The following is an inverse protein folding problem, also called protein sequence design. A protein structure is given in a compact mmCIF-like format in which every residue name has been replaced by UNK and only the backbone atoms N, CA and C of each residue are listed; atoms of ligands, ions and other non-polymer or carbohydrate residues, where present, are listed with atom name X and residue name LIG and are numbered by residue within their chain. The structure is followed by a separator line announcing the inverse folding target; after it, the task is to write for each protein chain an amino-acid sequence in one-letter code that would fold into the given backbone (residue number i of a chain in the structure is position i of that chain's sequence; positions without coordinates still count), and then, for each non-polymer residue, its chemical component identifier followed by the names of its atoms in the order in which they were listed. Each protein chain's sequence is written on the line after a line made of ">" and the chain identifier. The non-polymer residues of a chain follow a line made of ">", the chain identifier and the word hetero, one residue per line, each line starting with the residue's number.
data_IF_797323387970
#
_entry.id   IF_797323387970
#
_cell.length_a   1.000
_cell.length_b   1.000
_cell.length_c   1.000
_cell.angle_alpha   90.00
_cell.angle_beta   90.00
_cell.angle_gamma   90.00
#
_symmetry.space_group_name_H-M   'P 1'
#
loop_
_entity.id
_entity.type
_entity.pdbx_description
1 polymer ?
#
# COMPACT_ATOMS: atom_id res chain seq x y z
N UNK A 1 -5.21 18.93 -9.82
CA UNK A 1 -3.97 18.23 -9.37
C UNK A 1 -3.56 17.39 -10.80
N UNK A 2 -2.46 17.70 -11.56
CA UNK A 2 -2.22 16.84 -12.44
C UNK A 2 -1.86 15.61 -12.07
N UNK A 3 -2.89 15.19 -12.73
CA UNK A 3 -2.43 13.46 -12.68
C UNK A 3 -1.89 12.75 -13.22
N UNK A 4 -0.70 12.24 -13.02
CA UNK A 4 0.28 11.61 -13.73
C UNK A 4 -0.73 10.32 -13.92
N UNK A 5 -0.73 10.19 -15.88
CA UNK A 5 -1.52 9.17 -16.10
C UNK A 5 -0.73 7.68 -15.61
N UNK A 6 -1.37 7.14 -14.06
CA UNK A 6 -0.68 6.09 -13.51
C UNK A 6 0.45 6.76 -12.68
N UNK A 7 0.60 5.90 -11.75
CA UNK A 7 1.89 5.73 -10.64
C UNK A 7 3.19 5.31 -11.00
N UNK A 8 3.11 4.86 -12.83
CA UNK A 8 4.20 4.61 -12.83
C UNK A 8 5.23 5.92 -13.42
N UNK A 9 4.92 6.54 -13.77
CA UNK A 9 5.52 8.08 -14.27
C UNK A 9 6.17 8.84 -13.03
N UNK A 10 5.53 8.97 -11.84
CA UNK A 10 5.19 9.22 -10.59
C UNK A 10 6.89 7.88 -9.69
N UNK A 11 7.19 6.90 -10.15
CA UNK A 11 7.73 6.13 -9.54
C UNK A 11 9.05 6.25 -10.49
N UNK A 12 8.97 7.01 -11.61
CA UNK A 12 10.43 7.06 -12.66
C UNK A 12 10.22 8.76 -11.60
N UNK A 13 10.00 9.69 -11.43
CA UNK A 13 9.79 11.02 -10.91
C UNK A 13 10.96 10.93 -9.55
N UNK A 14 10.08 9.87 -8.94
CA UNK A 14 10.43 9.34 -7.48
C UNK A 14 11.82 9.04 -7.41
N UNK A 15 12.44 8.26 -8.35
CA UNK A 15 13.66 7.54 -8.25
C UNK A 15 14.94 8.37 -8.85
N UNK A 16 14.29 9.61 -9.60
CA UNK A 16 15.27 10.44 -10.09
C UNK A 16 15.56 11.67 -9.09
N UNK A 17 14.25 12.38 -8.28
CA UNK A 17 14.23 13.33 -7.33
C UNK A 17 14.52 13.38 -5.88
N UNK A 18 14.56 11.81 -5.83
CA UNK A 18 14.84 11.29 -4.08
C UNK A 18 16.10 11.76 -3.59
N UNK A 19 16.99 10.85 -4.79
CA UNK A 19 18.64 11.16 -3.94
C UNK A 19 19.13 12.84 -4.18
N UNK A 20 18.57 13.24 -4.72
CA UNK A 20 19.12 14.77 -5.10
C UNK A 20 18.48 15.83 -3.81
N UNK A 21 17.15 14.95 -3.90
CA UNK A 21 16.85 15.87 -2.35
C UNK A 21 17.49 15.23 -1.31
N UNK A 22 18.19 13.82 -0.72
CA UNK A 22 18.60 13.55 0.22
C UNK A 22 19.80 14.14 0.12
N UNK A 23 20.54 13.88 -0.90
CA UNK A 23 21.74 14.42 -0.80
C UNK A 23 21.99 16.51 -0.62
N UNK A 24 20.92 17.09 -1.28
CA UNK A 24 20.69 18.39 -0.78
C UNK A 24 20.27 18.28 1.27
N UNK A 25 19.40 17.67 1.52
CA UNK A 25 19.74 17.93 3.30
C UNK A 25 20.66 17.45 4.19
N UNK A 26 21.64 15.95 3.42
CA UNK A 26 22.61 16.22 4.25
C UNK A 26 23.82 17.37 3.58
N UNK A 27 23.73 18.05 2.71
CA UNK A 27 24.83 19.06 2.48
C UNK A 27 24.79 20.20 3.08
N UNK A 28 23.17 20.25 3.53
CA UNK A 28 22.91 21.79 4.01
C UNK A 28 23.09 21.93 5.54
N UNK A 29 23.44 20.64 5.97
CA UNK A 29 23.91 20.46 7.58
C UNK A 29 25.56 20.46 7.45
N UNK A 30 25.95 21.31 6.09
CA UNK A 30 28.08 21.09 6.29
C UNK A 30 28.30 22.07 5.44
N UNK A 31 26.92 22.86 4.62
CA UNK A 31 27.40 24.34 3.96
C UNK A 31 28.30 25.26 5.20
N UNK A 32 29.63 25.32 5.67
CA UNK A 32 30.79 26.32 5.80
C UNK A 32 31.84 26.24 5.26
N UNK A 33 31.87 25.63 3.99
CA UNK A 33 32.99 26.05 3.08
C UNK A 33 32.47 26.31 1.87
N UNK A 34 32.94 27.56 0.79
CA UNK A 34 32.91 27.74 -0.27
C UNK A 34 33.91 27.38 -1.58
N UNK A 35 32.96 27.73 -2.38
CA UNK A 35 33.12 27.13 -3.77
C UNK A 35 32.86 25.93 -4.25
N UNK A 36 31.30 25.88 -4.72
CA UNK A 36 30.95 25.00 -5.91
C UNK A 36 30.66 25.38 -6.99
N UNK A 37 30.94 25.63 -8.14
CA UNK A 37 29.91 25.96 -9.27
C UNK A 37 28.70 24.58 -9.64
N UNK A 38 28.28 24.39 -8.99
CA UNK A 38 27.47 23.29 -9.22
C UNK A 38 26.06 23.33 -9.63
N UNK A 39 24.93 23.03 -10.05
CA UNK A 39 23.83 23.63 -10.60
C UNK A 39 22.74 23.97 -9.66
N UNK A 40 22.77 25.50 -10.02
CA UNK A 40 21.87 26.30 -8.87
C UNK A 40 20.26 26.17 -8.73
N UNK A 41 20.05 25.45 -9.84
CA UNK A 41 19.15 24.85 -9.85
C UNK A 41 18.18 23.83 -9.05
N UNK A 42 19.16 23.08 -8.94
CA UNK A 42 18.75 21.55 -8.28
C UNK A 42 19.44 21.97 -6.62
N UNK A 43 20.43 22.53 -6.17
CA UNK A 43 20.66 23.29 -4.93
C UNK A 43 19.00 23.85 -4.17
N UNK A 44 18.22 24.34 -5.06
CA UNK A 44 17.38 24.99 -4.63
C UNK A 44 15.97 24.18 -4.11
N UNK A 45 16.42 22.81 -4.81
CA UNK A 45 15.19 21.82 -4.44
C UNK A 45 15.56 21.85 -2.52
N UNK A 46 14.50 22.85 -1.84
CA UNK A 46 14.66 22.40 -0.25
C UNK A 46 13.73 21.51 0.27
N UNK A 47 12.58 21.11 -0.23
CA UNK A 47 11.71 19.85 0.33
C UNK A 47 10.89 19.22 -0.53
N UNK A 48 10.32 17.96 -0.48
CA UNK A 48 9.72 17.40 -1.24
C UNK A 48 8.19 16.44 0.16
N UNK A 49 7.26 17.10 -0.59
CA UNK A 49 5.93 17.09 -0.04
C UNK A 49 5.17 15.69 -0.35
N UNK A 50 4.61 14.77 -0.14
CA UNK A 50 3.77 13.57 0.39
C UNK A 50 4.30 12.77 -0.83
N UNK A 51 5.26 12.13 -0.71
CA UNK A 51 5.96 11.59 -1.70
C UNK A 51 6.40 10.54 -1.46
N UNK A 52 5.82 10.07 -0.54
CA UNK A 52 5.07 8.63 0.60
C UNK A 52 4.16 8.22 0.47
N UNK A 53 3.14 8.86 0.40
CA UNK A 53 1.92 8.54 0.16
C UNK A 53 1.88 7.56 -1.11
N UNK A 54 1.11 6.78 -0.62
CA UNK A 54 0.78 5.02 -1.26
C UNK A 54 -0.53 5.69 -2.61
N UNK A 55 -0.68 5.67 -3.74
CA UNK A 55 -1.40 6.23 -4.31
C UNK A 55 -3.21 5.61 -4.44
N UNK A 56 -3.06 4.48 -3.82
CA UNK A 56 -4.39 4.17 -3.33
C UNK A 56 -5.08 4.69 -1.80
N UNK A 57 -4.24 5.09 -1.13
CA UNK A 57 -4.28 5.87 0.13
C UNK A 57 -4.73 7.64 -0.15
N UNK A 58 -4.30 8.12 -1.09
CA UNK A 58 -4.24 9.74 -1.75
C UNK A 58 -5.36 9.41 -2.72
N UNK A 59 -5.83 8.52 -3.31
CA UNK A 59 -7.14 8.45 -4.11
C UNK A 59 -8.38 8.22 -2.93
N UNK A 60 -8.24 7.37 -1.81
CA UNK A 60 -9.19 7.52 -1.22
C UNK A 60 -9.52 8.95 -0.28
N UNK A 61 -8.18 9.56 0.04
CA UNK A 61 -8.40 10.45 1.04
C UNK A 61 -8.96 11.82 -0.07
N UNK A 62 -8.31 11.65 -1.57
CA UNK A 62 -9.38 12.78 -2.64
C UNK A 62 -10.22 12.79 -2.88
N UNK A 63 -10.80 11.11 -2.74
CA UNK A 63 -12.53 10.73 -2.95
C UNK A 63 -13.10 10.85 -2.00
N UNK A 64 -12.75 10.53 -0.94
CA UNK A 64 -13.23 10.48 0.02
C UNK A 64 -14.13 9.06 0.90
N UNK A 65 -13.13 7.99 -0.20
CA UNK A 65 -13.88 6.71 0.04
C UNK A 65 -13.34 6.18 1.24
N UNK A 66 -13.25 5.30 1.49
CA UNK A 66 -14.09 4.60 3.39
C UNK A 66 -14.00 2.85 3.07
N UNK A 67 -13.08 2.47 3.50
CA UNK A 67 -13.77 0.58 3.52
C UNK A 67 -14.86 0.40 4.80
N UNK A 68 -15.59 -0.65 3.89
CA UNK A 68 -17.01 -1.03 4.66
C UNK A 68 -17.96 0.10 5.06
N UNK A 69 -17.63 0.89 4.25
CA UNK A 69 -19.12 2.22 3.57
C UNK A 69 -19.60 1.05 2.52
N UNK A 70 -20.71 1.31 2.31
CA UNK A 70 -21.81 1.15 1.51
C UNK A 70 -22.31 2.25 0.27
N UNK A 71 -21.78 1.77 -0.86
CA UNK A 71 -21.82 2.61 -2.03
C UNK A 71 -22.79 1.99 -3.37
N UNK A 72 -23.27 2.72 -3.50
CA UNK A 72 -23.66 2.83 -5.06
C UNK A 72 -22.58 3.40 -6.12
N UNK A 73 -22.09 2.49 -7.17
CA UNK A 73 -21.47 2.07 -8.22
C UNK A 73 -22.13 2.85 -9.58
N UNK A 74 -21.50 3.71 -10.53
CA UNK A 74 -21.64 3.69 -11.70
C UNK A 74 -20.37 3.83 -12.32
N UNK A 75 -20.59 3.20 -13.91
CA UNK A 75 -19.49 3.16 -14.54
C UNK A 75 -20.08 3.64 -16.22
N UNK A 76 -19.24 4.41 -16.20
CA UNK A 76 -19.56 5.43 -17.32
C UNK A 76 -18.65 4.85 -18.26
N UNK A 77 -18.70 4.60 -19.66
CA UNK A 77 -17.63 3.90 -20.77
C UNK A 77 -16.94 5.50 -21.04
N UNK A 78 -15.72 5.22 -21.51
CA UNK A 78 -14.76 6.08 -22.29
C UNK A 78 -13.77 5.36 -23.15
N UNK A 79 -13.31 5.75 -24.09
CA UNK A 79 -12.38 5.44 -24.99
C UNK A 79 -11.30 4.12 -24.36
N UNK A 80 -10.27 4.92 -23.71
CA UNK A 80 -9.81 3.72 -23.02
C UNK A 80 -10.53 3.69 -21.36
N UNK A 81 -11.58 2.81 -21.39
CA UNK A 81 -11.92 2.38 -20.11
C UNK A 81 -13.05 2.59 -19.76
N UNK A 82 -13.15 2.89 -18.67
CA UNK A 82 -15.01 3.36 -17.78
C UNK A 82 -14.53 4.23 -16.68
N UNK A 83 -14.76 5.54 -16.42
CA UNK A 83 -14.78 6.24 -15.34
C UNK A 83 -16.23 5.60 -14.41
N UNK A 84 -15.10 5.58 -13.11
CA UNK A 84 -16.00 5.04 -11.98
C UNK A 84 -16.05 5.92 -11.10
N UNK A 85 -17.60 5.94 -10.48
CA UNK A 85 -18.17 7.09 -9.40
C UNK A 85 -18.85 6.33 -8.50
N UNK A 86 -18.55 6.24 -7.08
CA UNK A 86 -18.90 5.73 -6.03
C UNK A 86 -19.75 6.98 -4.77
N UNK A 87 -20.91 6.52 -4.78
CA UNK A 87 -21.95 7.55 -4.29
C UNK A 87 -22.25 6.90 -3.09
N UNK A 88 -21.45 7.24 -2.01
CA UNK A 88 -21.60 6.90 -0.28
C UNK A 88 -23.36 6.61 0.04
N UNK A 89 -23.67 5.47 0.65
CA UNK A 89 -24.66 5.16 1.11
C UNK A 89 -25.09 5.06 1.90
N UNK A 90 -25.11 6.91 2.92
CA UNK A 90 -25.93 6.85 4.41
C UNK A 90 -26.69 5.91 5.46
N UNK A 91 -27.67 5.89 4.12
CA UNK A 91 -28.86 4.98 5.10
C UNK A 91 -28.67 4.01 4.94
N UNK A 92 -26.94 3.20 4.44
CA UNK A 92 -27.22 1.65 5.29
C UNK A 92 -26.02 2.00 6.39
N UNK A 93 -26.33 1.56 7.66
CA UNK A 93 -25.56 1.41 8.74
C UNK A 93 -25.12 0.59 8.95
N UNK A 94 -25.74 -0.72 8.91
CA UNK A 94 -25.56 -2.16 9.01
C UNK A 94 -24.48 -2.25 8.05
N UNK A 95 -22.74 -2.96 8.76
CA UNK A 95 -22.11 -3.38 8.30
C UNK A 95 -21.95 -5.06 7.45
N UNK A 96 -21.76 -5.15 6.13
CA UNK A 96 -21.36 -6.44 5.49
C UNK A 96 -21.44 -7.27 6.37
N UNK A 97 -22.15 -8.23 6.22
CA UNK A 97 -21.20 -9.92 6.92
C UNK A 97 -20.51 -10.57 6.01
N UNK A 98 -19.19 -10.66 6.47
CA UNK A 98 -18.27 -11.22 5.30
C UNK A 98 -18.14 -12.70 5.84
N UNK A 99 -17.89 -13.52 5.31
CA UNK A 99 -17.30 -15.21 5.36
C UNK A 99 -16.20 -15.07 5.78
N UNK A 100 -15.62 -15.14 7.51
CA UNK A 100 -14.51 -15.11 8.08
C UNK A 100 -13.82 -16.40 8.07
N UNK A 101 -13.03 -16.99 7.29
CA UNK A 101 -12.44 -17.99 8.06
C UNK A 101 -10.84 -17.94 8.43
N UNK A 102 -10.75 -18.52 9.44
CA UNK A 102 -9.17 -18.67 9.99
C UNK A 102 -8.95 -20.16 10.59
N UNK A 103 -7.57 -20.04 10.03
CA UNK A 103 -7.07 -21.15 9.96
C UNK A 103 -5.87 -20.97 11.11
N UNK A 104 -5.31 -22.45 11.40
CA UNK A 104 -4.21 -22.79 12.02
C UNK A 104 -3.22 -23.96 11.45
N UNK A 105 -2.09 -24.15 11.67
CA UNK A 105 -1.42 -24.81 11.26
C UNK A 105 -0.59 -25.43 11.97
N UNK A 106 -0.17 -26.86 12.48
CA UNK A 106 0.98 -27.18 12.92
C UNK A 106 1.59 -28.27 12.31
N UNK A 107 2.80 -28.28 12.40
CA UNK A 107 4.46 -28.56 11.36
C UNK A 107 5.02 -29.30 12.42
N UNK A 108 5.97 -30.35 11.63
CA UNK A 108 6.65 -31.01 12.58
C UNK A 108 8.23 -30.47 12.91
N UNK A 109 8.71 -30.10 13.55
CA UNK A 109 9.82 -29.69 13.77
C UNK A 109 11.25 -30.41 14.51
N UNK A 110 12.71 -29.89 14.46
CA UNK A 110 13.26 -30.34 15.29
C UNK A 110 13.49 -29.93 16.43
N UNK A 111 13.99 -30.91 17.32
CA UNK A 111 14.43 -30.39 18.79
C UNK A 111 14.93 -28.95 19.07
N UNK A 112 14.95 -28.08 19.49
CA UNK A 112 15.80 -26.89 19.63
C UNK A 112 15.87 -26.19 18.28
N UNK A 113 14.93 -26.48 17.63
CA UNK A 113 14.68 -25.43 16.24
C UNK A 113 13.36 -25.00 15.96
N UNK A 114 13.26 -23.95 15.06
CA UNK A 114 12.16 -23.55 14.36
C UNK A 114 11.78 -24.78 13.15
N UNK A 115 10.66 -24.33 12.83
CA UNK A 115 10.05 -25.40 11.97
C UNK A 115 11.01 -24.57 10.33
N UNK A 116 11.24 -25.86 9.64
CA UNK A 116 12.28 -25.97 8.21
C UNK A 116 10.91 -26.01 7.33
N UNK A 117 10.24 -25.47 6.13
CA UNK A 117 8.99 -25.48 5.34
C UNK A 117 9.90 -26.59 4.06
N UNK A 118 10.90 -26.68 4.20
CA UNK A 118 11.62 -27.93 3.32
C UNK A 118 11.78 -29.53 3.52
N UNK A 119 12.07 -29.35 5.16
CA UNK A 119 12.52 -30.59 5.71
C UNK A 119 10.92 -30.64 6.66
N UNK A 120 10.31 -30.06 7.20
CA UNK A 120 9.18 -30.50 8.01
C UNK A 120 8.04 -30.27 7.28
N UNK A 121 6.93 -31.73 7.80
CA UNK A 121 5.87 -31.98 7.68
C UNK A 121 4.78 -30.81 7.74
N UNK A 122 3.17 -30.56 7.69
CA UNK A 122 2.14 -30.08 8.09
C UNK A 122 1.52 -31.49 8.55
N UNK A 123 1.43 -31.50 9.84
CA UNK A 123 1.13 -32.33 10.53
C UNK A 123 -0.84 -32.04 10.41
N UNK A 124 -1.14 -31.23 11.08
CA UNK A 124 -2.63 -30.86 11.21
C UNK A 124 -2.69 -29.20 10.13
N UNK A 125 -4.37 -28.87 9.97
CA UNK A 125 -4.41 -27.89 9.29
C UNK A 125 -5.68 -27.45 10.09
N UNK A 126 -6.39 -26.59 11.31
CA UNK A 126 -7.28 -26.24 11.85
C UNK A 126 -7.96 -25.43 11.10
N UNK A 127 -9.18 -25.38 11.06
CA UNK A 127 -9.68 -24.07 10.69
C UNK A 127 -11.08 -23.59 11.38
N UNK A 128 -11.28 -22.72 11.85
CA UNK A 128 -12.70 -21.80 12.40
C UNK A 128 -13.16 -21.32 11.24
N UNK A 129 -14.46 -21.74 10.63
CA UNK A 129 -15.84 -20.90 9.44
C UNK A 129 -16.63 -20.45 10.80
N UNK A 130 -16.81 -19.15 10.94
CA UNK A 130 -17.98 -18.90 11.79
C UNK A 130 -19.17 -19.43 11.46
N UNK A 131 -19.96 -20.10 12.27
CA UNK A 131 -20.97 -21.14 12.36
C UNK A 131 -20.47 -22.66 12.25
N UNK A 132 -19.08 -23.37 11.30
CA UNK A 132 -19.08 -24.51 11.56
C UNK A 132 -16.98 -24.68 12.16
N UNK A 133 -16.94 -25.38 12.70
CA UNK A 133 -15.67 -25.75 12.76
C UNK A 133 -15.26 -27.46 12.44
N UNK A 134 -14.37 -27.25 11.37
CA UNK A 134 -13.68 -28.45 11.29
C UNK A 134 -12.29 -29.02 11.40
N UNK A 135 -12.34 -30.15 11.54
CA UNK A 135 -10.66 -30.95 11.81
C UNK A 135 -10.11 -31.12 10.81
N UNK A 136 -9.21 -31.20 10.00
CA UNK A 136 -8.74 -32.07 9.22
C UNK A 136 -7.21 -32.45 9.22
N UNK A 137 -6.78 -34.11 9.36
CA UNK A 137 -5.57 -34.24 9.89
C UNK A 137 -5.17 -34.84 8.68
N UNK A 138 -4.09 -34.25 7.71
CA UNK A 138 -3.41 -34.43 6.44
C UNK A 138 -2.65 -36.17 6.25
#
# INVERSE_FOLDING_TARGET
>A
MLAWNGTYHWRIFRKKVLPIYIQNIISYGSKYSESRQKDKILDDIINLREHDILYNQQAAMDLGYRIGQWYTVLAFPQDDGAQIIMCHREDIKQRGDPVILAYDIESTKKPHKFSDSANDLIIMILHDKWHSTLLYSV
#
